data_IF_967209305468
#
_entry.id   IF_967209305468
#
_cell.length_a   1.000
_cell.length_b   1.000
_cell.length_c   1.000
_cell.angle_alpha   90.00
_cell.angle_beta   90.00
_cell.angle_gamma   90.00
#
_symmetry.space_group_name_H-M   'P 1'
#
loop_
_entity.id
_entity.type
_entity.pdbx_description
1 polymer ?
#
# COMPACT_ATOMS: atom_id res chain seq x y z
N UNK A 1 4.10 -7.66 28.05
CA UNK A 1 5.39 -7.01 27.57
C UNK A 1 4.20 -5.69 26.49
N UNK A 2 5.19 -4.48 26.93
CA UNK A 2 4.34 -3.64 26.14
C UNK A 2 4.05 -3.33 24.41
N UNK A 3 4.77 -3.77 24.00
CA UNK A 3 4.78 -4.59 22.96
C UNK A 3 3.67 -5.57 22.41
N UNK A 4 3.75 -6.66 22.84
CA UNK A 4 2.66 -7.64 22.75
C UNK A 4 1.16 -6.96 23.10
N UNK A 5 1.06 -6.19 24.34
CA UNK A 5 0.01 -5.33 24.46
C UNK A 5 -0.72 -4.39 22.96
N UNK A 6 0.18 -3.28 22.60
CA UNK A 6 0.50 -2.95 21.14
C UNK A 6 -0.33 -3.59 20.18
N UNK A 7 0.22 -4.79 20.02
CA UNK A 7 -0.03 -5.78 18.86
C UNK A 7 -1.49 -5.94 18.94
N UNK A 8 -1.94 -6.42 20.04
CA UNK A 8 -3.12 -6.85 20.61
C UNK A 8 -4.44 -5.54 20.55
N UNK A 9 -4.14 -4.61 20.97
CA UNK A 9 -4.75 -3.66 21.62
C UNK A 9 -5.00 -2.75 20.36
N UNK A 10 -4.08 -2.13 19.98
CA UNK A 10 -3.39 -0.83 19.13
C UNK A 10 -3.50 -1.07 17.43
N UNK A 11 -4.00 -2.53 16.71
CA UNK A 11 -3.80 -2.76 15.33
C UNK A 11 -5.45 -3.54 15.45
N UNK A 12 -5.91 -2.98 14.40
CA UNK A 12 -6.79 -3.23 13.74
C UNK A 12 -6.88 -3.69 12.42
N UNK A 13 -7.41 -4.63 11.87
CA UNK A 13 -7.90 -5.36 12.50
C UNK A 13 -6.79 -6.55 13.23
N UNK A 14 -6.81 -7.21 14.36
CA UNK A 14 -5.52 -7.77 15.18
C UNK A 14 -4.58 -8.51 14.43
N UNK A 15 -3.26 -8.05 14.65
CA UNK A 15 -2.35 -9.09 14.11
C UNK A 15 -1.89 -10.25 14.80
N UNK A 16 -1.44 -11.20 14.52
CA UNK A 16 -0.94 -12.71 14.89
C UNK A 16 0.77 -12.24 15.22
N UNK A 17 1.29 -12.20 16.22
CA UNK A 17 2.64 -12.35 15.97
C UNK A 17 3.31 -13.46 16.61
N UNK A 18 4.14 -13.81 15.85
CA UNK A 18 5.18 -15.38 16.99
C UNK A 18 6.14 -14.06 17.88
N UNK A 19 6.60 -14.64 19.01
CA UNK A 19 7.23 -13.78 19.43
C UNK A 19 8.77 -14.41 20.22
N UNK A 20 9.98 -14.67 19.94
CA UNK A 20 11.06 -15.26 20.49
C UNK A 20 12.10 -14.19 20.95
N UNK A 21 12.51 -15.10 22.48
CA UNK A 21 13.38 -13.66 22.98
C UNK A 21 14.68 -14.58 23.39
N UNK A 22 15.85 -13.91 22.49
CA UNK A 22 17.19 -14.16 22.75
C UNK A 22 18.25 -13.37 24.25
N UNK A 23 18.56 -14.69 24.99
CA UNK A 23 19.14 -13.65 25.80
C UNK A 23 20.93 -13.43 25.45
N UNK A 24 20.79 -11.83 25.95
CA UNK A 24 22.11 -11.74 25.90
C UNK A 24 23.38 -11.94 26.92
N UNK A 25 22.52 -11.67 27.89
CA UNK A 25 23.05 -12.02 29.65
C UNK A 25 21.23 -12.35 30.49
N UNK A 26 21.76 -12.24 31.91
CA UNK A 26 20.91 -12.52 32.70
C UNK A 26 20.16 -11.19 32.96
N UNK A 27 20.25 -10.07 32.17
CA UNK A 27 19.17 -8.99 32.56
C UNK A 27 18.70 -8.05 30.98
N UNK A 28 19.34 -8.79 30.22
CA UNK A 28 19.15 -8.34 28.22
C UNK A 28 18.69 -9.16 27.90
N UNK A 29 17.89 -8.88 26.82
CA UNK A 29 17.89 -9.89 25.86
C UNK A 29 16.69 -8.96 24.29
N UNK A 30 16.98 -9.31 23.20
CA UNK A 30 16.50 -9.36 22.08
C UNK A 30 14.98 -10.22 22.00
N UNK A 31 14.23 -9.26 21.85
CA UNK A 31 12.77 -9.41 21.05
C UNK A 31 12.60 -9.51 19.84
N UNK A 32 12.23 -10.82 19.19
CA UNK A 32 11.91 -11.11 17.96
C UNK A 32 10.88 -11.27 17.82
N UNK A 33 9.94 -10.37 16.82
CA UNK A 33 8.52 -10.38 16.62
C UNK A 33 8.82 -10.58 15.00
N UNK A 34 7.98 -12.32 14.43
CA UNK A 34 7.61 -12.48 13.42
C UNK A 34 6.20 -12.59 12.84
N UNK A 35 5.93 -11.48 11.78
CA UNK A 35 4.53 -11.29 11.58
C UNK A 35 4.54 -11.83 10.63
N UNK A 36 3.36 -12.87 10.06
CA UNK A 36 3.40 -13.65 8.80
C UNK A 36 2.40 -12.34 7.78
N UNK A 37 2.70 -12.31 6.62
CA UNK A 37 1.56 -11.90 5.70
C UNK A 37 -0.09 -11.86 5.71
N UNK A 38 -0.56 -11.30 6.58
CA UNK A 38 -1.89 -11.49 7.12
C UNK A 38 -3.18 -11.05 5.43
N UNK A 39 -3.81 -11.95 5.43
CA UNK A 39 -5.11 -11.36 5.02
C UNK A 39 -6.41 -10.67 4.59
N UNK A 40 -5.90 -10.09 6.08
CA UNK A 40 -6.50 -9.14 6.60
C UNK A 40 -6.40 -7.74 6.39
N UNK A 41 -5.43 -7.63 6.15
CA UNK A 41 -4.99 -6.40 5.30
C UNK A 41 -5.61 -5.44 4.87
N UNK A 42 -5.96 -4.06 5.13
CA UNK A 42 -4.84 -3.07 5.32
C UNK A 42 -5.07 -3.17 7.26
N UNK A 43 -3.82 -3.50 8.26
CA UNK A 43 -3.81 -3.23 9.44
C UNK A 43 -3.61 -1.57 9.78
N UNK A 44 -3.81 -1.12 10.53
CA UNK A 44 -4.66 0.29 11.06
C UNK A 44 -4.16 0.27 12.12
N UNK A 45 -3.93 1.64 12.42
CA UNK A 45 -3.91 1.99 14.00
C UNK A 45 -4.87 3.46 13.66
N UNK A 46 -5.27 3.79 15.37
CA UNK A 46 -5.93 4.81 15.48
C UNK A 46 -5.33 6.06 15.91
N UNK A 47 -4.89 7.15 15.24
CA UNK A 47 -4.27 8.35 15.61
C UNK A 47 -5.41 8.94 15.16
N UNK A 48 -5.43 10.27 16.47
CA UNK A 48 -6.28 11.36 16.44
C UNK A 48 -7.80 11.08 15.74
N UNK A 49 -8.45 9.65 16.03
CA UNK A 49 -9.47 8.88 15.47
C UNK A 49 -9.35 8.75 13.61
N UNK A 50 -8.10 8.77 13.21
CA UNK A 50 -7.70 8.91 12.08
C UNK A 50 -7.39 7.52 11.50
N UNK A 51 -7.76 6.79 11.01
CA UNK A 51 -7.12 5.49 10.71
C UNK A 51 -5.71 5.71 10.10
N UNK A 52 -4.57 5.00 10.00
CA UNK A 52 -3.88 5.16 9.93
C UNK A 52 -2.77 3.71 9.51
N UNK A 53 -2.83 3.43 8.28
CA UNK A 53 -2.12 1.92 7.42
C UNK A 53 -0.59 2.49 7.26
N UNK A 54 0.34 1.55 7.70
CA UNK A 54 1.85 1.87 7.13
C UNK A 54 2.13 0.54 6.04
N UNK A 55 2.94 0.71 4.99
CA UNK A 55 3.56 -0.31 4.34
C UNK A 55 5.02 -0.28 4.42
N UNK A 56 5.92 -1.51 3.89
CA UNK A 56 6.99 -1.54 4.24
C UNK A 56 7.76 -1.50 2.68
N UNK A 57 8.49 -0.58 2.68
CA UNK A 57 9.11 -0.18 1.34
C UNK A 57 11.13 -0.18 1.78
N UNK A 58 11.36 -1.21 1.29
CA UNK A 58 12.88 -1.34 1.41
C UNK A 58 12.96 -1.12 3.41
N UNK A 59 13.59 -0.20 3.65
CA UNK A 59 14.22 -0.30 4.80
C UNK A 59 13.10 1.08 6.00
N UNK A 60 12.07 1.53 4.79
CA UNK A 60 11.38 2.00 5.78
C UNK A 60 9.67 1.65 5.84
N UNK A 61 9.50 2.40 6.59
CA UNK A 61 7.63 2.29 7.07
C UNK A 61 7.15 3.16 6.60
N UNK A 62 5.93 3.35 5.61
CA UNK A 62 5.28 4.60 4.94
C UNK A 62 3.99 4.52 5.29
N UNK A 63 3.54 5.52 5.14
CA UNK A 63 1.98 5.99 5.50
C UNK A 63 0.96 5.05 4.32
N UNK A 64 0.27 4.34 4.44
CA UNK A 64 -0.35 4.24 3.13
C UNK A 64 -1.07 5.34 2.45
N UNK A 65 -1.44 5.76 1.39
CA UNK A 65 -2.17 6.75 1.05
C UNK A 65 -3.45 6.13 0.45
N UNK A 66 -4.47 7.11 0.44
CA UNK A 66 -5.84 6.48 0.09
C UNK A 66 -5.79 5.22 -1.43
N UNK A 67 -4.86 5.53 -2.08
CA UNK A 67 -4.93 4.70 -3.03
C UNK A 67 -4.22 3.59 -2.24
N UNK A 68 -3.20 3.75 -1.91
CA UNK A 68 -2.40 1.91 -1.36
C UNK A 68 -3.34 1.18 -0.31
N UNK A 69 -4.34 2.38 0.23
CA UNK A 69 -5.07 1.61 1.26
C UNK A 69 -6.20 1.16 0.49
N UNK A 70 -6.28 1.55 -0.60
CA UNK A 70 -7.98 0.99 -1.57
C UNK A 70 -7.49 -0.43 -1.95
N UNK A 71 -5.78 -0.27 -2.42
CA UNK A 71 -5.15 -1.84 -3.17
C UNK A 71 -5.27 -3.14 -2.07
N UNK A 72 -4.70 -2.29 -1.19
CA UNK A 72 -4.70 -3.52 0.30
C UNK A 72 -5.96 -3.95 0.46
N UNK A 73 -7.09 -2.96 0.84
CA UNK A 73 -8.50 -3.97 0.81
C UNK A 73 -8.54 -4.55 -0.25
N UNK A 74 -8.75 -4.03 -1.69
CA UNK A 74 -9.03 -4.90 -2.65
C UNK A 74 -8.45 -5.61 -3.24
N UNK A 75 -7.37 -6.30 -2.96
CA UNK A 75 -6.19 -7.73 -3.12
C UNK A 75 -6.83 -8.51 -2.54
N UNK A 76 -7.84 -8.98 -1.59
CA UNK A 76 -7.99 -9.47 -0.85
C UNK A 76 -9.12 -10.37 -1.75
N UNK A 77 -9.56 -9.76 -2.57
CA UNK A 77 -10.30 -11.12 -3.55
C UNK A 77 -10.10 -10.45 -4.79
N UNK A 78 -9.72 -11.14 -5.78
CA UNK A 78 -9.36 -11.18 -6.83
C UNK A 78 -10.64 -11.17 -8.11
N UNK A 79 -11.24 -10.65 -7.88
CA UNK A 79 -12.38 -11.07 -8.63
C UNK A 79 -11.98 -9.80 -9.79
N UNK A 80 -12.07 -10.22 -11.23
CA UNK A 80 -12.52 -9.63 -12.00
C UNK A 80 -12.29 -8.23 -12.01
N UNK A 81 -11.68 -7.74 -12.39
CA UNK A 81 -11.09 -6.10 -12.28
C UNK A 81 -11.39 -5.78 -13.62
N UNK A 82 -12.63 -5.94 -13.96
CA UNK A 82 -13.75 -5.15 -15.11
C UNK A 82 -13.19 -3.29 -15.34
N UNK A 83 -12.31 -2.99 -16.16
CA UNK A 83 -11.91 -1.84 -16.24
C UNK A 83 -12.17 -1.69 -17.87
N UNK A 84 -12.55 -0.41 -18.65
CA UNK A 84 -13.14 0.04 -19.49
C UNK A 84 -11.67 0.48 -20.30
N UNK A 85 -11.03 0.40 -21.28
CA UNK A 85 -9.79 1.16 -21.88
C UNK A 85 -10.29 2.04 -22.62
N UNK A 86 -10.33 3.37 -22.40
CA UNK A 86 -10.70 4.47 -23.10
C UNK A 86 -9.50 5.26 -22.56
N UNK A 87 -9.74 6.87 -23.18
CA UNK A 87 -9.61 8.10 -23.37
C UNK A 87 -7.56 8.22 -22.37
N UNK A 88 -8.69 8.43 -21.51
CA UNK A 88 -7.44 8.79 -19.76
C UNK A 88 -6.71 7.45 -19.91
N UNK A 89 -7.32 6.40 -20.02
CA UNK A 89 -5.86 4.99 -19.97
C UNK A 89 -4.67 5.38 -21.37
N UNK A 90 -5.64 5.49 -22.27
CA UNK A 90 -4.53 5.75 -22.96
C UNK A 90 -3.68 7.19 -23.29
N UNK A 91 -4.12 7.92 -22.72
CA UNK A 91 -2.96 9.23 -22.13
C UNK A 91 -2.00 8.55 -20.98
N UNK A 92 -2.24 7.82 -20.02
CA UNK A 92 -1.70 7.24 -18.75
C UNK A 92 -0.92 6.76 -19.32
N UNK A 93 -0.92 5.85 -20.92
CA UNK A 93 -0.05 5.06 -21.24
C UNK A 93 1.10 5.01 -21.92
N UNK A 94 0.82 6.46 -22.73
CA UNK A 94 1.89 6.99 -23.39
C UNK A 94 2.85 8.10 -22.76
N UNK A 95 2.10 7.99 -21.51
CA UNK A 95 3.40 9.23 -20.94
C UNK A 95 4.07 8.29 -20.33
N UNK A 96 3.22 7.26 -19.82
CA UNK A 96 4.58 5.61 -19.15
C UNK A 96 5.56 5.27 -20.29
N UNK A 97 4.91 5.81 -21.74
CA UNK A 97 6.27 5.07 -22.64
C UNK A 97 7.23 5.58 -22.94
N UNK A 98 7.52 7.16 -22.06
CA UNK A 98 8.05 8.46 -22.03
C UNK A 98 8.89 8.34 -20.65
N UNK A 99 8.13 8.11 -19.46
CA UNK A 99 8.44 8.53 -18.38
C UNK A 99 8.73 6.98 -17.68
N UNK A 100 9.09 7.00 -16.40
CA UNK A 100 9.93 5.82 -16.02
C UNK A 100 8.05 5.38 -15.24
N UNK A 101 7.66 6.53 -14.67
CA UNK A 101 6.52 6.40 -13.71
C UNK A 101 5.48 7.99 -13.91
N UNK A 102 4.78 8.14 -12.73
CA UNK A 102 3.50 8.75 -12.87
C UNK A 102 3.02 9.30 -11.66
N UNK A 103 3.02 10.05 -10.86
CA UNK A 103 2.09 10.31 -10.33
C UNK A 103 0.75 10.56 -9.89
N UNK A 104 -0.01 10.65 -9.10
CA UNK A 104 -1.49 11.04 -9.36
C UNK A 104 -2.03 12.23 -9.46
N UNK A 105 -1.07 13.67 -8.99
CA UNK A 105 -0.81 15.05 -9.45
C UNK A 105 -1.03 15.07 -10.54
N UNK A 106 0.37 14.31 -11.29
CA UNK A 106 0.40 14.42 -12.71
C UNK A 106 -0.61 14.08 -13.67
N UNK A 107 -1.05 12.50 -13.93
CA UNK A 107 -2.33 12.23 -14.16
C UNK A 107 -3.66 12.56 -14.02
N UNK A 108 -4.22 13.39 -13.13
CA UNK A 108 -4.89 14.44 -13.49
C UNK A 108 -4.24 15.69 -14.03
N UNK A 109 -3.29 16.33 -14.05
CA UNK A 109 -3.60 17.60 -14.49
C UNK A 109 -3.18 16.96 -16.35
N UNK A 110 -2.44 16.20 -16.32
CA UNK A 110 -2.65 15.55 -18.07
C UNK A 110 -3.83 15.34 -18.68
N UNK A 111 -3.99 14.44 -17.71
CA UNK A 111 -5.44 13.91 -18.57
C UNK A 111 -6.64 14.72 -18.18
N UNK A 112 -6.61 16.03 -17.37
CA UNK A 112 -7.20 16.51 -17.10
C UNK A 112 -8.86 16.28 -16.41
N UNK A 113 -9.24 15.46 -15.25
CA UNK A 113 -9.44 14.74 -15.08
C UNK A 113 -9.54 15.26 -13.53
N UNK A 114 -11.03 15.00 -12.22
CA UNK A 114 -10.91 15.01 -11.43
C UNK A 114 -10.12 14.20 -10.04
N UNK A 115 -9.46 14.10 -9.23
CA UNK A 115 -8.92 13.45 -8.18
C UNK A 115 -9.53 12.25 -8.53
N UNK A 116 -10.93 11.76 -7.72
CA UNK A 116 -11.59 10.46 -7.40
C UNK A 116 -11.29 9.70 -8.79
N UNK A 117 -11.61 10.29 -10.05
CA UNK A 117 -11.00 9.96 -11.46
C UNK A 117 -10.21 8.95 -11.45
N UNK A 118 -8.55 9.87 -11.60
CA UNK A 118 -7.49 9.34 -11.35
C UNK A 118 -7.02 8.82 -10.40
N UNK A 119 -7.62 8.46 -9.12
CA UNK A 119 -7.40 7.58 -7.73
C UNK A 119 -8.10 6.54 -8.26
N UNK A 120 -9.02 6.53 -8.55
CA UNK A 120 -9.97 5.26 -8.85
C UNK A 120 -9.60 4.67 -10.42
N UNK A 121 -8.85 4.96 -11.64
CA UNK A 121 -8.36 4.71 -12.59
C UNK A 121 -7.22 4.09 -12.16
N UNK A 122 -6.31 4.60 -11.09
CA UNK A 122 -5.16 4.05 -11.03
C UNK A 122 -4.65 2.75 -10.49
N UNK A 123 -5.86 2.98 -9.23
CA UNK A 123 -6.38 1.61 -8.36
C UNK A 123 -6.64 0.77 -9.44
N UNK A 124 -7.45 0.31 -10.54
CA UNK A 124 -7.94 -0.32 -10.73
C UNK A 124 -7.09 -1.22 -11.54
N UNK A 125 -6.05 0.07 -12.69
CA UNK A 125 -5.02 -0.50 -13.32
C UNK A 125 -3.72 -1.28 -12.11
N UNK A 126 -3.41 -0.97 -11.17
CA UNK A 126 -2.70 -2.03 -10.29
C UNK A 126 -3.48 -3.21 -9.88
N UNK A 127 -5.08 -2.87 -9.81
CA UNK A 127 -5.37 -4.30 -8.98
C UNK A 127 -5.47 -5.16 -10.50
N UNK A 128 -5.63 -4.47 -11.65
CA UNK A 128 -5.82 -5.44 -12.98
C UNK A 128 -4.27 -6.06 -13.80
N UNK A 129 -3.01 -5.65 -12.44
CA UNK A 129 -1.58 -6.22 -13.01
C UNK A 129 -1.23 -5.51 -13.90
N UNK A 130 -1.64 -4.40 -14.52
CA UNK A 130 -1.21 -3.19 -15.63
C UNK A 130 0.05 -2.38 -14.86
N UNK A 131 -0.03 -1.66 -13.86
CA UNK A 131 0.23 -1.04 -13.03
C UNK A 131 1.07 -1.77 -12.08
N UNK A 132 2.03 -1.65 -11.37
CA UNK A 132 2.04 -1.20 -9.90
C UNK A 132 2.59 -0.18 -9.15
N UNK A 133 2.47 0.20 -8.00
CA UNK A 133 2.96 1.15 -6.90
C UNK A 133 3.53 0.76 -6.15
N UNK A 134 4.86 2.19 -6.00
CA UNK A 134 5.73 2.13 -5.09
C UNK A 134 5.16 3.51 -3.88
N UNK A 135 5.00 2.66 -2.84
CA UNK A 135 4.74 3.87 -1.83
C UNK A 135 5.91 4.78 -1.62
N UNK A 136 5.56 6.08 -1.60
CA UNK A 136 6.44 7.25 -1.37
C UNK A 136 5.95 8.13 -0.03
N UNK A 137 6.63 8.43 0.76
CA UNK A 137 6.50 9.80 1.64
C UNK A 137 5.34 11.02 0.91
N UNK A 138 5.64 11.73 0.08
CA UNK A 138 5.12 12.52 -0.60
C UNK A 138 3.95 12.22 -1.40
N UNK A 139 4.33 11.57 -2.23
CA UNK A 139 3.28 10.85 -3.79
C UNK A 139 3.98 9.42 -4.18
N UNK A 140 2.59 8.69 -4.03
CA UNK A 140 2.51 7.14 -4.66
C UNK A 140 3.24 7.39 -6.10
N UNK A 141 4.41 6.78 -6.60
CA UNK A 141 4.61 6.39 -7.62
C UNK A 141 3.68 5.04 -8.66
N UNK A 142 3.51 5.60 -10.19
CA UNK A 142 2.58 4.56 -10.58
C UNK A 142 3.50 4.24 -12.21
N UNK A 143 3.90 2.67 -12.27
CA UNK A 143 4.95 2.44 -12.89
C UNK A 143 3.95 1.41 -13.88
N UNK A 144 4.78 0.92 -14.84
CA UNK A 144 4.30 0.31 -15.39
C UNK A 144 4.70 -1.31 -15.18
N UNK A 145 3.68 -2.36 -15.10
CA UNK A 145 4.23 -3.81 -14.09
C UNK A 145 5.08 -4.18 -15.18
N UNK A 146 6.48 -4.78 -14.84
CA UNK A 146 7.08 -5.77 -15.46
C UNK A 146 6.72 -6.77 -15.72
N UNK A 147 6.21 -7.97 -17.17
CA UNK A 147 5.65 -8.84 -17.22
C UNK A 147 6.79 -9.84 -17.29
N UNK A 148 7.28 -10.29 -16.92
CA UNK A 148 8.61 -11.72 -16.86
C UNK A 148 8.23 -12.37 -17.45
#
# INVERSE_FOLDING_TARGET
>A
YAMDKAIKELIHPPLTAERNIIAINQKKGVAIYRIVKSVDAPHFTLEEKKKKAYVRVADRSIQASREMWEIMKRKKSPNNVIFKYGKKEELLMKALATQPYITLKEFMAMARIPVYIASRTLVKLVLANVLEVIPQESEDKFMPKAHL
#
